data_IF_941429852867
#
_entry.id   IF_941429852867
#
_cell.length_a   1.000
_cell.length_b   1.000
_cell.length_c   1.000
_cell.angle_alpha   90.00
_cell.angle_beta   90.00
_cell.angle_gamma   90.00
#
_symmetry.space_group_name_H-M   'P 1'
#
loop_
_entity.id
_entity.type
_entity.pdbx_description
1 polymer ?
#
# COMPACT_ATOMS: atom_id res chain seq x y z
N UNK A 1 12.64 1.93 23.81
CA UNK A 1 12.15 0.77 23.47
C UNK A 1 10.84 0.54 23.19
N UNK A 2 10.00 1.59 23.62
CA UNK A 2 8.63 1.21 23.31
C UNK A 2 8.17 1.52 21.65
N UNK A 3 8.34 2.49 20.91
CA UNK A 3 8.50 3.09 20.01
C UNK A 3 9.04 2.49 18.70
N UNK A 4 10.22 1.90 18.50
CA UNK A 4 10.60 1.23 17.90
C UNK A 4 9.94 -0.60 17.70
N UNK A 5 9.52 -1.25 19.12
CA UNK A 5 8.50 -2.12 18.45
C UNK A 5 7.50 -2.10 18.08
N UNK A 6 6.42 -0.67 18.63
CA UNK A 6 5.59 -0.52 17.98
C UNK A 6 5.47 -0.30 16.57
N UNK A 7 6.84 0.41 16.29
CA UNK A 7 6.72 0.70 14.47
C UNK A 7 6.99 -0.71 13.50
N UNK A 8 7.74 -1.89 14.44
CA UNK A 8 7.62 -2.97 13.67
C UNK A 8 6.59 -3.61 13.34
N UNK A 9 5.62 -3.97 14.22
CA UNK A 9 4.52 -4.15 14.54
C UNK A 9 3.35 -3.67 13.12
N UNK A 10 3.69 -2.33 13.54
CA UNK A 10 3.16 -1.07 12.61
C UNK A 10 3.51 -1.64 11.00
N UNK A 11 4.65 -1.84 10.99
CA UNK A 11 5.02 -2.50 9.33
C UNK A 11 4.86 -3.74 8.65
N UNK A 12 4.59 -4.25 10.15
CA UNK A 12 3.81 -6.00 9.73
C UNK A 12 2.12 -5.74 9.32
N UNK A 13 1.49 -4.93 10.10
CA UNK A 13 0.42 -4.69 9.66
C UNK A 13 0.21 -4.18 8.31
N UNK A 14 0.71 -2.88 8.34
CA UNK A 14 1.08 -2.26 6.89
C UNK A 14 1.45 -2.79 5.99
N UNK A 15 2.37 -4.07 5.75
CA UNK A 15 2.87 -4.23 5.08
C UNK A 15 1.54 -6.17 4.57
N UNK A 16 1.01 -6.54 5.24
CA UNK A 16 -0.77 -7.00 5.21
C UNK A 16 -1.52 -6.28 4.13
N UNK A 17 -1.59 -4.77 4.65
CA UNK A 17 -2.55 -4.52 3.90
C UNK A 17 -2.19 -3.47 2.27
N UNK A 18 -0.42 -3.86 2.14
CA UNK A 18 0.05 -3.63 0.70
C UNK A 18 -0.09 -4.87 0.44
N UNK A 19 0.20 -6.29 0.40
CA UNK A 19 -0.13 -7.49 -0.07
C UNK A 19 -1.71 -7.99 -0.62
N UNK A 20 -2.70 -7.55 0.48
CA UNK A 20 -4.05 -7.35 -0.08
C UNK A 20 -4.53 -6.52 -1.13
N UNK A 21 -5.00 -6.59 -2.29
CA UNK A 21 -5.91 -6.25 -3.65
C UNK A 21 -6.66 -5.27 -2.80
N UNK A 22 -6.70 -3.68 -2.60
CA UNK A 22 -7.96 -3.64 -2.72
C UNK A 22 -7.88 -2.41 -1.06
N UNK A 23 -6.74 -3.30 -0.43
CA UNK A 23 -6.73 -2.00 1.20
C UNK A 23 -5.60 -1.12 1.23
N UNK A 24 -5.89 -0.11 1.15
CA UNK A 24 -4.86 0.77 1.34
C UNK A 24 -4.14 0.87 2.83
N UNK A 25 -2.98 1.06 2.23
CA UNK A 25 -1.97 0.47 3.79
C UNK A 25 -1.67 2.03 3.99
N UNK A 26 -1.67 3.35 3.75
CA UNK A 26 -1.69 4.88 3.99
C UNK A 26 -2.95 5.13 4.84
N UNK A 27 -4.22 4.39 4.55
CA UNK A 27 -5.48 5.10 5.31
C UNK A 27 -4.92 3.76 6.47
N UNK A 28 -4.63 2.75 7.28
CA UNK A 28 -4.08 2.23 8.04
C UNK A 28 -3.10 2.58 9.14
N UNK A 29 -1.78 3.20 8.34
CA UNK A 29 -1.14 4.42 9.00
C UNK A 29 -1.50 4.98 9.26
N UNK A 30 -2.54 5.87 8.86
CA UNK A 30 -3.31 6.82 9.53
C UNK A 30 -4.16 6.28 10.48
N UNK A 31 -5.23 5.74 10.41
CA UNK A 31 -5.69 4.97 11.50
C UNK A 31 -4.94 4.60 12.64
N UNK A 32 -3.90 4.31 12.52
CA UNK A 32 -2.73 3.61 13.67
C UNK A 32 -2.22 5.13 14.02
N UNK A 33 -2.44 5.98 13.47
CA UNK A 33 -1.84 7.54 14.16
C UNK A 33 -0.31 7.27 13.75
N UNK A 34 0.14 6.29 13.07
CA UNK A 34 1.55 6.22 12.27
C UNK A 34 1.97 6.70 10.73
N UNK A 35 1.20 7.73 10.75
CA UNK A 35 1.40 7.96 8.77
C UNK A 35 2.27 9.09 8.92
N UNK A 36 1.69 10.21 10.10
CA UNK A 36 2.47 11.47 10.07
C UNK A 36 4.03 11.25 10.18
N UNK A 37 4.57 10.30 11.48
CA UNK A 37 5.64 9.78 11.93
C UNK A 37 6.51 8.85 10.38
N UNK A 38 6.04 8.34 10.03
CA UNK A 38 6.88 7.66 9.15
C UNK A 38 7.00 8.71 8.06
N UNK A 39 5.70 9.09 7.21
CA UNK A 39 6.14 10.06 5.74
C UNK A 39 7.46 11.58 6.74
N UNK A 40 7.26 11.70 7.97
CA UNK A 40 8.25 12.30 8.10
C UNK A 40 10.03 11.93 8.31
N UNK A 41 9.72 10.74 8.56
CA UNK A 41 11.25 10.34 8.87
C UNK A 41 11.47 9.58 7.38
N UNK A 42 10.31 9.46 6.88
CA UNK A 42 11.20 9.06 4.68
C UNK A 42 11.82 10.26 4.62
N UNK A 43 11.08 11.70 4.47
CA UNK A 43 11.01 13.10 4.42
C UNK A 43 12.67 13.68 4.55
N UNK A 44 12.76 13.51 6.57
CA UNK A 44 13.61 14.11 6.57
C UNK A 44 15.35 13.01 6.03
N UNK A 45 14.75 12.01 6.04
CA UNK A 45 15.91 11.21 5.57
C UNK A 45 16.54 11.38 3.96
N UNK A 46 15.59 11.42 3.50
CA UNK A 46 15.51 11.98 1.31
C UNK A 46 16.54 13.08 1.60
N UNK A 47 16.48 14.64 2.90
CA UNK A 47 16.64 15.85 2.79
C UNK A 47 18.04 15.48 3.70
N UNK A 48 18.29 14.65 4.00
CA UNK A 48 19.15 14.89 4.89
C UNK A 48 20.60 14.06 4.21
N UNK A 49 19.95 12.81 2.88
CA UNK A 49 20.52 12.20 2.02
C UNK A 49 21.41 13.33 1.06
N UNK A 50 20.58 14.23 0.29
CA UNK A 50 20.67 15.52 -0.07
C UNK A 50 21.94 16.68 0.35
N UNK A 51 21.47 16.71 1.23
CA UNK A 51 22.43 17.72 1.78
C UNK A 51 23.68 17.33 3.01
N UNK A 52 23.74 15.79 2.27
CA UNK A 52 25.30 15.56 2.89
C UNK A 52 25.29 15.04 4.01
N UNK A 53 24.55 15.42 4.84
CA UNK A 53 24.74 15.25 6.22
C UNK A 53 24.54 13.70 6.89
N UNK A 54 25.50 12.86 6.68
CA UNK A 54 25.10 11.40 7.28
C UNK A 54 25.04 11.50 8.72
N UNK A 55 25.18 12.28 9.77
CA UNK A 55 24.91 12.41 11.03
C UNK A 55 23.76 12.40 11.49
N UNK A 56 22.72 13.40 10.60
CA UNK A 56 21.47 13.11 10.97
C UNK A 56 20.42 11.80 10.59
N UNK A 57 21.00 11.33 8.75
CA UNK A 57 20.77 10.40 8.51
C UNK A 57 20.86 8.89 9.20
N UNK A 58 21.99 8.80 9.90
CA UNK A 58 22.00 7.55 10.86
C UNK A 58 20.58 7.84 12.06
N UNK A 59 20.31 9.13 12.13
CA UNK A 59 19.04 9.03 13.48
C UNK A 59 18.08 8.88 13.06
N UNK A 60 17.53 8.90 11.86
CA UNK A 60 16.44 8.77 10.92
C UNK A 60 16.27 7.23 10.41
N UNK A 61 17.67 6.72 10.09
CA UNK A 61 17.20 5.76 9.78
C UNK A 61 17.03 4.42 10.88
N UNK A 62 17.27 4.80 12.49
CA UNK A 62 17.08 4.04 13.53
C UNK A 62 15.21 4.21 13.81
N UNK A 63 14.20 4.99 12.99
CA UNK A 63 13.36 5.15 13.14
C UNK A 63 12.80 4.03 12.24
N UNK A 64 13.30 3.95 10.78
CA UNK A 64 12.89 3.88 9.56
C UNK A 64 13.34 1.88 9.34
N UNK A 65 14.64 1.88 9.95
CA UNK A 65 14.91 0.43 9.77
C UNK A 65 13.81 -1.04 10.69
N UNK A 66 13.53 -0.05 11.96
CA UNK A 66 12.29 -1.52 12.07
C UNK A 66 11.36 -1.19 11.69
N UNK A 67 10.67 -0.47 11.47
CA UNK A 67 9.39 -0.09 10.39
C UNK A 67 9.35 -1.13 9.17
N UNK A 68 10.87 -0.93 8.21
CA UNK A 68 11.32 -1.65 7.19
C UNK A 68 11.28 -2.79 7.29
N UNK A 69 11.89 -3.37 8.33
CA UNK A 69 12.15 -5.33 8.70
C UNK A 69 10.29 -5.59 8.80
N UNK A 70 9.77 -5.04 9.51
CA UNK A 70 8.75 -5.10 10.25
C UNK A 70 7.77 -5.27 8.78
N UNK A 71 7.84 -4.52 7.33
CA UNK A 71 7.49 -4.47 6.50
C UNK A 71 7.85 -5.88 5.59
N UNK A 72 9.14 -6.26 5.18
CA UNK A 72 9.48 -7.47 4.79
C UNK A 72 9.06 -8.46 5.57
N UNK A 73 9.26 -8.59 6.48
CA UNK A 73 8.67 -10.24 7.33
C UNK A 73 7.36 -10.16 6.98
N UNK A 74 6.78 -8.71 7.24
CA UNK A 74 5.12 -8.69 6.76
C UNK A 74 4.78 -9.42 5.48
N UNK A 75 5.27 -9.01 4.60
CA UNK A 75 4.94 -9.02 3.06
C UNK A 75 5.59 -10.80 2.89
N UNK A 76 7.02 -11.38 3.19
CA UNK A 76 6.98 -12.52 3.52
C UNK A 76 5.82 -13.34 3.85
N UNK A 77 5.31 -12.87 5.17
CA UNK A 77 4.26 -14.68 5.97
C UNK A 77 2.67 -13.83 5.16
N UNK A 78 2.39 -12.50 5.11
CA UNK A 78 1.19 -12.65 4.17
C UNK A 78 0.85 -13.21 2.93
N UNK A 79 2.13 -12.97 2.36
CA UNK A 79 2.18 -13.23 0.78
C UNK A 79 1.87 -15.28 0.76
N UNK A 80 3.06 -15.74 1.71
CA UNK A 80 2.57 -17.49 2.09
C UNK A 80 1.29 -17.52 2.69
N UNK A 81 0.90 -16.48 3.42
CA UNK A 81 -0.84 -16.97 3.80
C UNK A 81 -1.60 -17.03 2.30
N UNK A 82 -1.11 -16.34 1.87
CA UNK A 82 -2.33 -16.01 0.72
C UNK A 82 -2.44 -17.21 -0.05
N UNK A 83 -0.60 -17.58 -0.48
CA UNK A 83 -0.53 -18.57 -1.31
C UNK A 83 -1.36 -20.47 -0.85
N UNK A 84 -0.65 -20.83 0.72
CA UNK A 84 -1.59 -21.28 1.51
C UNK A 84 -3.30 -21.25 1.41
N UNK A 85 -3.81 -20.07 1.29
CA UNK A 85 -5.16 -19.81 1.42
C UNK A 85 -5.72 -20.37 -0.09
N UNK A 86 -5.16 -20.13 -1.28
CA UNK A 86 -5.26 -20.01 -2.65
C UNK A 86 -4.78 -21.84 -3.00
N UNK A 87 -3.87 -22.58 -2.37
CA UNK A 87 -3.69 -23.82 -2.28
C UNK A 87 -4.52 -24.48 -2.03
N UNK A 88 -5.44 -24.48 -0.97
CA UNK A 88 -6.24 -25.05 -0.51
C UNK A 88 -7.45 -24.98 -0.19
N UNK A 89 -8.29 -23.36 -0.62
CA UNK A 89 -9.60 -22.89 -1.05
C UNK A 89 -9.09 -21.98 -1.79
N UNK A 90 -9.02 -22.01 -3.16
CA UNK A 90 -8.73 -21.65 -4.28
C UNK A 90 -10.02 -21.17 -4.67
N UNK A 91 -11.01 -21.73 -4.92
CA UNK A 91 -12.50 -20.68 -5.39
C UNK A 91 -12.56 -19.67 -4.32
N UNK A 92 -12.53 -19.14 -2.96
CA UNK A 92 -12.90 -19.03 -1.73
C UNK A 92 -12.54 -17.80 -1.92
N UNK A 93 -11.29 -18.05 -2.05
CA UNK A 93 -10.21 -17.02 -1.96
C UNK A 93 -10.10 -16.01 -3.01
N UNK A 94 -9.97 -16.94 -4.77
CA UNK A 94 -10.24 -15.66 -5.23
C UNK A 94 -11.77 -14.81 -5.22
N UNK A 95 -12.90 -15.18 -4.90
CA UNK A 95 -14.11 -14.64 -4.57
C UNK A 95 -14.18 -13.48 -3.68
N UNK A 96 -13.10 -14.26 -3.09
CA UNK A 96 -13.04 -12.94 -1.84
C UNK A 96 -11.79 -11.51 -2.42
N UNK A 97 -10.76 -11.86 -2.81
CA UNK A 97 -10.02 -11.15 -3.65
C UNK A 97 -11.25 -10.48 -4.95
N UNK A 98 -11.95 -11.05 -5.61
CA UNK A 98 -12.43 -9.96 -6.23
C UNK A 98 -13.84 -9.40 -5.85
N UNK A 99 -14.40 -9.97 -4.50
CA UNK A 99 -14.93 -8.99 -3.66
C UNK A 99 -14.53 -7.16 -3.42
N UNK A 100 -13.30 -7.95 -2.66
CA UNK A 100 -12.41 -6.46 -2.43
C UNK A 100 -12.20 -5.72 -3.36
N UNK A 101 -11.88 -6.07 -4.91
CA UNK A 101 -11.54 -5.44 -6.17
C UNK A 101 -12.68 -4.40 -6.28
N UNK A 102 -13.65 -5.23 -6.28
CA UNK A 102 -15.05 -4.28 -6.80
C UNK A 102 -15.22 -3.52 -5.82
N UNK A 103 -15.33 -3.71 -4.11
CA UNK A 103 -15.59 -2.93 -3.11
C UNK A 103 -14.53 -1.42 -3.31
N UNK A 104 -13.14 -1.49 -4.01
CA UNK A 104 -12.14 -0.54 -3.65
C UNK A 104 -12.98 0.71 -4.84
N UNK A 105 -12.71 0.55 -6.18
CA UNK A 105 -13.68 1.53 -7.01
C UNK A 105 -15.35 2.46 -6.55
N UNK A 106 -16.19 1.36 -5.80
CA UNK A 106 -16.93 2.01 -5.35
C UNK A 106 -16.83 2.77 -4.21
N UNK A 107 -16.41 2.65 -3.26
CA UNK A 107 -15.90 3.51 -1.87
C UNK A 107 -14.66 4.83 -3.13
N UNK A 108 -14.23 4.86 -4.08
CA UNK A 108 -13.59 5.90 -4.37
C UNK A 108 -14.72 7.07 -4.71
N UNK A 109 -15.92 5.82 -6.01
CA UNK A 109 -16.80 7.14 -6.52
C UNK A 109 -17.61 8.00 -5.40
N UNK A 110 -17.55 7.23 -4.37
CA UNK A 110 -18.52 7.84 -3.21
C UNK A 110 -17.77 8.68 -2.48
N UNK A 111 -16.58 8.97 -2.28
CA UNK A 111 -16.13 10.06 -2.05
C UNK A 111 -15.47 10.99 -2.75
N UNK A 112 -15.37 10.82 -4.11
CA UNK A 112 -15.42 11.73 -5.47
C UNK A 112 -16.72 12.96 -5.24
N UNK A 113 -16.50 14.15 -5.10
CA UNK A 113 -17.72 15.45 -5.21
C UNK A 113 -17.74 15.76 -6.84
N UNK A 114 -18.61 14.89 -7.34
CA UNK A 114 -19.38 14.77 -8.77
C UNK A 114 -19.21 16.66 -9.61
N UNK A 115 -19.53 17.50 -8.21
CA UNK A 115 -19.23 19.26 -8.74
C UNK A 115 -17.84 18.95 -9.56
N UNK A 116 -16.87 18.75 -9.06
CA UNK A 116 -15.85 18.57 -10.07
C UNK A 116 -15.00 17.88 -11.33
N UNK A 117 -15.97 17.31 -11.77
CA UNK A 117 -15.78 16.35 -12.59
C UNK A 117 -16.00 16.99 -14.24
N UNK A 118 -14.66 17.67 -15.09
CA UNK A 118 -14.89 17.61 -16.22
C UNK A 118 -14.52 17.21 -17.08
N UNK A 119 -15.21 17.53 -18.88
CA UNK A 119 -15.08 16.79 -19.83
C UNK A 119 -13.89 16.17 -19.52
N UNK A 120 -12.67 16.71 -19.58
CA UNK A 120 -11.36 16.43 -20.11
C UNK A 120 -11.56 15.16 -19.11
N UNK A 121 -11.89 15.39 -17.69
CA UNK A 121 -11.00 14.42 -16.47
C UNK A 121 -12.05 12.61 -17.14
N UNK A 122 -13.05 13.18 -18.10
CA UNK A 122 -13.60 11.77 -18.29
C UNK A 122 -13.28 10.81 -19.35
N UNK A 123 -12.52 12.30 -20.12
CA UNK A 123 -12.20 11.96 -21.53
C UNK A 123 -10.04 10.68 -21.11
N UNK A 124 -9.78 11.23 -19.63
CA UNK A 124 -8.54 10.79 -19.77
C UNK A 124 -8.80 9.16 -19.27
N UNK A 125 -10.01 9.07 -18.03
CA UNK A 125 -10.63 8.13 -17.13
C UNK A 125 -10.80 6.91 -18.45
N UNK A 126 -11.57 7.22 -19.44
CA UNK A 126 -11.46 6.44 -20.37
C UNK A 126 -10.12 6.14 -21.28
N UNK A 127 -9.73 6.67 -20.97
CA UNK A 127 -8.04 6.13 -22.19
C UNK A 127 -7.58 5.48 -21.62
N UNK A 128 -7.38 6.03 -20.05
CA UNK A 128 -6.51 5.19 -19.06
C UNK A 128 -6.85 3.65 -18.79
N UNK A 129 -8.47 4.10 -18.80
CA UNK A 129 -8.97 2.50 -18.05
C UNK A 129 -9.10 1.28 -19.59
N UNK A 130 -8.97 2.18 -20.72
CA UNK A 130 -8.75 1.33 -21.99
C UNK A 130 -7.52 0.27 -22.19
N UNK A 131 -6.27 1.35 -22.09
CA UNK A 131 -4.79 0.93 -21.69
C UNK A 131 -4.59 0.07 -21.04
N UNK A 132 -5.42 0.54 -20.02
CA UNK A 132 -5.11 -0.96 -18.57
C UNK A 132 -5.73 -2.09 -19.13
N UNK A 133 -6.68 -1.78 -19.42
CA UNK A 133 -7.73 -3.30 -19.97
C UNK A 133 -6.77 -4.15 -21.26
N UNK A 134 -6.24 -3.53 -22.10
CA UNK A 134 -5.19 -4.22 -23.05
C UNK A 134 -3.83 -4.51 -22.92
N UNK A 135 -3.42 -3.59 -21.29
CA UNK A 135 -2.53 -4.30 -20.61
C UNK A 135 -2.97 -5.35 -20.16
N UNK A 136 -3.35 -5.43 -19.20
CA UNK A 136 -4.32 -6.80 -18.75
C UNK A 136 -4.58 -7.74 -19.50
N UNK A 137 -5.18 -7.53 -20.59
CA UNK A 137 -5.35 -8.49 -21.85
C UNK A 137 -4.27 -9.32 -22.08
N UNK A 138 -3.29 -8.47 -22.40
CA UNK A 138 -2.11 -9.40 -23.01
C UNK A 138 -1.32 -9.57 -22.03
N UNK A 139 -0.99 -9.56 -20.86
CA UNK A 139 -0.19 -10.49 -19.67
C UNK A 139 -0.99 -11.63 -19.44
N UNK A 140 -2.40 -11.27 -19.05
CA UNK A 140 -3.53 -12.58 -19.14
C UNK A 140 -3.76 -13.61 -20.19
N UNK A 141 -2.53 -13.48 -21.33
CA UNK A 141 -2.77 -14.57 -22.34
C UNK A 141 -1.15 -15.07 -22.07
N UNK A 142 -0.46 -14.97 -21.48
CA UNK A 142 0.87 -15.97 -20.97
C UNK A 142 0.71 -17.13 -20.03
#
# INVERSE_FOLDING_TARGET
>A
APMVIRLFFVGIIAAATMVIPGVSGSMILMLLGFYTPVIEAVTLTVKSLVSGNFGAFFNQCLILFPFGIGVLIGIYYVAKLIELLLKHYESLTYSAILGLIIASPFVIIMQTSISSVNVSSIIISAITFGAGFCVAYFLGRE
#
